data_IF_959503895221
#
_entry.id   IF_959503895221
#
_cell.length_a   1.000
_cell.length_b   1.000
_cell.length_c   1.000
_cell.angle_alpha   90.00
_cell.angle_beta   90.00
_cell.angle_gamma   90.00
#
_symmetry.space_group_name_H-M   'P 1'
#
loop_
_entity.id
_entity.type
_entity.pdbx_description
1 polymer ?
#
# COMPACT_ATOMS: atom_id res chain seq x y z
N UNK A 1 -15.48 10.00 22.78
CA UNK A 1 -14.96 8.15 21.96
C UNK A 1 -15.21 8.25 20.51
N UNK A 2 -14.28 7.51 19.68
CA UNK A 2 -14.65 7.26 18.59
C UNK A 2 -15.21 6.15 18.67
N UNK A 3 -16.79 6.05 17.76
CA UNK A 3 -17.40 4.75 16.77
C UNK A 3 -16.71 4.17 16.25
N UNK A 4 -17.08 2.85 15.58
CA UNK A 4 -16.63 2.35 14.87
C UNK A 4 -17.02 2.83 12.98
N UNK A 5 -18.07 3.52 13.75
CA UNK A 5 -18.64 4.03 12.49
C UNK A 5 -18.17 5.14 11.86
N UNK A 6 -17.62 5.47 10.81
CA UNK A 6 -16.57 6.33 10.39
C UNK A 6 -17.69 7.13 9.76
N UNK A 7 -17.60 8.47 9.69
CA UNK A 7 -17.99 9.67 8.02
C UNK A 7 -18.10 8.97 7.07
N UNK A 8 -18.55 9.45 5.81
CA UNK A 8 -18.00 9.12 4.33
C UNK A 8 -17.10 10.13 4.35
N UNK A 9 -17.13 11.44 5.12
CA UNK A 9 -16.10 12.49 4.64
C UNK A 9 -14.34 12.13 5.15
N UNK A 10 -14.58 11.01 6.25
CA UNK A 10 -13.43 10.38 6.79
C UNK A 10 -12.96 9.84 5.81
N UNK A 11 -13.61 8.58 5.68
CA UNK A 11 -13.26 7.44 4.62
C UNK A 11 -12.19 8.46 3.30
N UNK A 12 -13.45 9.03 2.85
CA UNK A 12 -13.40 9.89 1.33
C UNK A 12 -11.75 10.29 1.77
N UNK A 13 -11.56 11.18 2.86
CA UNK A 13 -10.27 11.82 2.89
C UNK A 13 -9.26 10.81 3.39
N UNK A 14 -9.04 10.01 3.86
CA UNK A 14 -8.45 8.32 3.95
C UNK A 14 -8.07 8.60 2.70
N UNK A 15 -8.67 8.17 1.12
CA UNK A 15 -8.80 7.88 0.57
C UNK A 15 -7.86 8.21 -0.40
N UNK A 16 -7.94 9.46 -0.10
CA UNK A 16 -7.20 10.95 -0.38
C UNK A 16 -5.90 10.50 -0.46
N UNK A 17 -5.87 10.46 1.01
CA UNK A 17 -4.27 10.49 1.42
C UNK A 17 -3.38 9.18 1.23
N UNK A 18 -3.69 8.53 1.29
CA UNK A 18 -3.82 6.44 0.67
C UNK A 18 -3.22 6.91 -0.64
N UNK A 19 -4.01 7.74 -1.87
CA UNK A 19 -3.40 7.68 -2.83
C UNK A 19 -2.57 8.91 -2.43
N UNK A 20 -2.12 9.39 -2.44
CA UNK A 20 -0.88 10.45 -2.35
C UNK A 20 0.29 9.65 -2.29
N UNK A 21 0.34 8.84 -0.96
CA UNK A 21 0.93 8.12 -0.39
C UNK A 21 1.55 7.46 -1.62
N UNK A 22 0.40 6.58 -2.15
CA UNK A 22 1.19 5.77 -3.24
C UNK A 22 1.45 6.13 -4.36
N UNK A 23 1.02 7.45 -5.14
CA UNK A 23 1.83 8.08 -6.05
C UNK A 23 3.13 8.65 -5.40
N UNK A 24 3.31 9.41 -4.24
CA UNK A 24 4.30 9.71 -4.38
C UNK A 24 5.73 8.78 -3.95
N UNK A 25 5.15 7.48 -3.18
CA UNK A 25 6.35 6.52 -3.43
C UNK A 25 6.26 5.77 -4.95
N UNK A 26 5.38 5.88 -5.34
CA UNK A 26 5.80 5.18 -6.97
C UNK A 26 6.78 6.08 -7.62
N UNK A 27 6.82 7.65 -7.47
CA UNK A 27 7.56 8.42 -7.98
C UNK A 27 8.79 8.49 -7.45
N UNK A 28 9.24 7.74 -6.19
CA UNK A 28 10.44 7.76 -5.97
C UNK A 28 11.27 6.45 -6.30
N UNK A 29 10.21 5.59 -6.58
CA UNK A 29 10.87 4.19 -6.90
C UNK A 29 11.26 4.27 -8.56
N UNK A 30 10.00 5.03 -9.03
CA UNK A 30 10.24 5.55 -10.65
C UNK A 30 11.45 6.08 -10.91
N UNK A 31 12.03 7.26 -10.27
CA UNK A 31 13.03 7.80 -10.01
C UNK A 31 14.57 7.21 -9.94
N UNK A 32 14.45 6.44 -8.55
CA UNK A 32 15.32 5.20 -7.84
C UNK A 32 16.11 4.29 -8.83
N UNK A 33 14.89 3.74 -9.78
CA UNK A 33 15.16 2.56 -10.59
C UNK A 33 15.51 2.30 -11.94
N UNK A 34 14.95 4.04 -12.41
CA UNK A 34 15.02 4.72 -13.75
C UNK A 34 13.71 4.05 -14.31
N UNK A 35 13.07 3.75 -13.93
CA UNK A 35 11.74 2.57 -14.44
C UNK A 35 10.39 3.28 -14.34
N UNK A 36 9.29 2.92 -15.40
CA UNK A 36 7.87 3.11 -15.17
C UNK A 36 7.16 2.40 -14.41
N UNK A 37 6.76 2.28 -13.18
CA UNK A 37 6.42 0.94 -12.65
C UNK A 37 4.68 1.29 -13.06
N UNK A 38 4.01 0.05 -12.83
CA UNK A 38 2.55 0.58 -13.18
C UNK A 38 2.00 0.45 -11.83
N UNK A 39 1.11 1.16 -11.67
CA UNK A 39 0.77 2.19 -10.49
C UNK A 39 -0.82 1.06 -10.49
N UNK A 40 -0.66 0.62 -8.89
CA UNK A 40 -1.84 -0.54 -8.51
C UNK A 40 -2.83 0.04 -8.22
N UNK A 41 -4.18 -0.82 -8.69
CA UNK A 41 -5.51 -0.51 -7.93
C UNK A 41 -5.80 -0.75 -6.59
N UNK A 42 -6.76 0.01 -5.72
CA UNK A 42 -6.50 -0.04 -4.40
C UNK A 42 -7.89 0.10 -3.99
N UNK A 43 -8.58 -1.24 -2.86
CA UNK A 43 -9.64 -1.54 -2.83
C UNK A 43 -9.59 -1.47 -1.36
N UNK A 44 -10.65 -1.58 -0.47
CA UNK A 44 -10.96 -1.26 1.11
C UNK A 44 -11.40 -2.41 1.69
N UNK A 45 -11.44 -3.96 1.35
CA UNK A 45 -12.19 -5.05 1.80
C UNK A 45 -11.49 -6.03 2.51
N UNK A 46 -10.59 -5.40 3.32
CA UNK A 46 -10.35 -6.48 4.08
C UNK A 46 -10.47 -5.88 5.51
N UNK A 47 -10.90 -7.10 6.13
CA UNK A 47 -11.26 -6.94 7.63
C UNK A 47 -10.61 -7.75 8.61
N UNK A 48 -10.36 -7.43 9.82
CA UNK A 48 -10.10 -8.44 10.61
C UNK A 48 -9.03 -7.39 11.19
N UNK A 49 -7.83 -8.44 11.75
CA UNK A 49 -6.47 -8.13 11.90
C UNK A 49 -5.52 -7.62 11.16
N UNK A 50 -5.82 -8.09 9.60
CA UNK A 50 -4.60 -7.67 8.83
C UNK A 50 -5.06 -6.41 7.97
N UNK A 51 -3.44 -5.37 8.06
CA UNK A 51 -4.03 -4.06 7.84
C UNK A 51 -4.66 -4.10 5.97
N UNK A 52 -3.52 -4.46 5.80
CA UNK A 52 -3.72 -4.34 4.19
C UNK A 52 -2.65 -6.07 3.46
N UNK A 53 -3.47 -6.11 1.98
CA UNK A 53 -2.70 -7.79 1.78
C UNK A 53 -2.56 -7.04 0.19
N UNK A 54 -1.56 -7.32 -0.37
CA UNK A 54 -0.83 -7.32 -2.04
C UNK A 54 -1.35 -8.48 -2.58
N UNK A 55 -2.23 -8.22 -3.90
CA UNK A 55 -2.47 -8.92 -4.80
C UNK A 55 -1.41 -8.54 -6.09
N UNK A 56 -0.59 -9.56 -5.94
CA UNK A 56 0.78 -9.07 -6.93
C UNK A 56 0.19 -9.29 -8.34
N UNK A 57 -0.65 -10.40 -8.53
CA UNK A 57 -0.69 -10.70 -10.37
C UNK A 57 -2.08 -10.11 -10.59
N UNK A 58 -2.65 -9.49 -9.52
CA UNK A 58 -3.45 -8.55 -10.00
C UNK A 58 -2.99 -7.09 -10.08
N UNK A 59 -2.10 -7.00 -9.72
CA UNK A 59 -1.32 -5.68 -9.44
C UNK A 59 -2.73 -4.43 -8.38
N UNK A 60 -3.12 -5.02 -7.39
CA UNK A 60 -4.05 -4.80 -6.44
C UNK A 60 -3.80 -4.77 -4.97
N UNK A 61 -3.49 -3.81 -4.53
CA UNK A 61 -3.70 -3.97 -2.50
C UNK A 61 -4.83 -3.38 -2.19
N UNK A 62 -4.96 -3.90 -1.23
CA UNK A 62 -6.27 -3.85 -0.25
C UNK A 62 -5.98 -3.79 1.40
N UNK A 63 -7.05 -3.04 1.59
CA UNK A 63 -6.53 -2.16 2.60
C UNK A 63 -7.94 -2.43 3.85
N UNK A 64 -7.54 -2.40 4.93
CA UNK A 64 -8.27 -2.23 5.82
C UNK A 64 -8.91 -1.06 6.43
N UNK A 65 -9.65 -1.21 6.08
CA UNK A 65 -10.52 0.89 6.33
C UNK A 65 -10.90 1.14 8.07
N UNK A 66 -10.97 0.13 8.84
CA UNK A 66 -11.13 0.60 10.07
C UNK A 66 -9.68 0.66 10.72
N UNK A 67 -8.78 -0.68 10.38
CA UNK A 67 -7.31 -0.03 10.86
C UNK A 67 -6.93 1.24 10.17
N UNK A 68 -6.86 1.13 8.90
CA UNK A 68 -6.49 2.44 8.15
C UNK A 68 -6.77 3.51 9.26
N UNK A 69 -8.26 3.92 9.68
CA UNK A 69 -8.22 5.33 10.18
C UNK A 69 -8.38 5.32 11.78
N UNK A 70 -8.05 4.08 12.00
CA UNK A 70 -7.78 4.11 13.55
C UNK A 70 -6.21 5.00 13.80
N UNK A 71 -5.54 3.97 12.97
CA UNK A 71 -3.84 4.83 13.38
C UNK A 71 -3.52 5.09 11.48
N UNK A 72 -3.70 6.12 11.26
CA UNK A 72 -3.75 6.41 10.04
C UNK A 72 -2.29 6.96 9.48
N UNK A 73 -1.62 7.74 10.61
CA UNK A 73 0.01 8.03 10.48
C UNK A 73 0.70 6.53 10.57
N UNK A 74 0.72 5.62 11.49
CA UNK A 74 1.59 4.31 11.28
C UNK A 74 1.01 3.74 9.90
N UNK A 75 -0.25 3.77 9.34
CA UNK A 75 -0.30 3.45 8.65
C UNK A 75 -0.03 3.94 7.03
N UNK A 76 0.09 4.93 6.91
CA UNK A 76 0.33 5.78 5.53
C UNK A 76 2.02 5.39 5.40
N UNK A 77 2.41 5.75 6.99
CA UNK A 77 4.02 5.46 6.55
C UNK A 77 4.53 4.50 6.55
N UNK A 78 4.29 2.83 7.24
CA UNK A 78 4.31 1.53 7.48
C UNK A 78 3.61 0.86 6.47
N UNK A 79 2.51 0.90 6.37
CA UNK A 79 1.83 -0.18 5.76
C UNK A 79 1.84 0.19 4.03
N UNK A 80 1.49 0.94 3.74
CA UNK A 80 1.27 1.91 2.45
C UNK A 80 2.87 1.56 1.65
N UNK A 81 3.87 1.76 1.81
CA UNK A 81 5.09 1.38 1.41
C UNK A 81 5.65 0.22 1.23
N UNK A 82 4.75 -0.58 2.62
CA UNK A 82 5.33 -1.87 2.82
C UNK A 82 4.96 -2.93 1.52
N UNK A 83 3.18 -2.83 1.49
CA UNK A 83 2.28 -3.44 0.33
C UNK A 83 2.89 -2.85 -0.99
N UNK A 84 3.57 -1.87 -1.14
CA UNK A 84 3.67 -1.08 -2.11
C UNK A 84 5.22 -2.10 -2.76
N UNK A 85 5.83 -2.26 -1.63
CA UNK A 85 6.93 -2.80 -2.35
C UNK A 85 7.00 -4.42 -2.69
N UNK A 86 6.14 -4.82 -2.04
CA UNK A 86 5.91 -6.25 -2.84
C UNK A 86 5.72 -5.93 -4.01
N UNK A 87 4.62 -5.11 -4.43
CA UNK A 87 4.08 -5.08 -5.72
C UNK A 87 5.49 -4.41 -6.64
N UNK A 88 5.95 -3.88 -6.48
CA UNK A 88 7.17 -3.60 -7.22
C UNK A 88 8.52 -4.65 -7.43
N UNK A 89 8.62 -5.51 -6.31
CA UNK A 89 8.94 -6.12 -6.64
C UNK A 89 9.01 -7.45 -7.55
N UNK A 90 7.34 -7.77 -7.30
CA UNK A 90 7.22 -8.92 -8.18
C UNK A 90 7.04 -8.05 -9.63
N UNK A 91 6.47 -6.75 -9.96
CA UNK A 91 6.77 -6.38 -11.26
C UNK A 91 7.89 -6.44 -11.78
N UNK A 92 9.33 -5.99 -10.96
CA UNK A 92 10.72 -6.14 -11.98
C UNK A 92 11.04 -7.84 -11.81
N UNK A 93 11.27 -8.90 -10.82
CA UNK A 93 11.13 -9.69 -10.77
C UNK A 93 10.53 -11.17 -11.01
N UNK A 94 9.30 -10.83 -10.83
CA UNK A 94 8.20 -11.92 -11.09
C UNK A 94 7.98 -12.51 -9.25
N UNK A 95 7.94 -13.88 -9.42
CA UNK A 95 7.55 -14.40 -8.08
C UNK A 95 8.33 -14.50 -7.58
N UNK A 96 9.26 -14.10 -5.98
CA UNK A 96 10.36 -14.57 -5.46
C UNK A 96 9.93 -14.61 -3.63
N UNK A 97 10.65 -14.80 -3.31
CA UNK A 97 10.44 -14.98 -1.72
C UNK A 97 10.27 -14.21 -0.77
N UNK A 98 8.83 -13.80 -0.36
CA UNK A 98 8.89 -12.42 0.69
C UNK A 98 10.06 -12.21 1.45
N UNK A 99 10.46 -10.71 1.57
CA UNK A 99 11.85 -10.11 2.02
C UNK A 99 13.02 -11.00 2.13
N UNK A 100 13.06 -11.60 0.73
CA UNK A 100 13.98 -11.64 0.18
C UNK A 100 15.11 -10.99 -0.16
N UNK A 101 16.18 -11.26 -0.95
CA UNK A 101 17.18 -10.34 -1.61
C UNK A 101 16.64 -9.64 -2.19
N UNK A 102 15.69 -9.95 -3.22
CA UNK A 102 15.30 -8.69 -4.27
C UNK A 102 14.36 -7.49 -3.36
N UNK A 103 13.73 -8.24 -2.63
CA UNK A 103 12.74 -7.27 -1.77
C UNK A 103 13.63 -6.47 -0.65
N UNK A 104 14.93 -6.52 -0.31
CA UNK A 104 15.18 -6.06 0.49
C UNK A 104 15.99 -4.96 -0.39
N UNK A 105 16.50 -5.31 -1.31
CA UNK A 105 16.72 -4.13 -2.33
C UNK A 105 15.84 -2.96 -2.56
N UNK A 106 15.07 -3.36 -2.68
CA UNK A 106 13.84 -2.51 -3.42
C UNK A 106 12.90 -1.98 -2.12
N UNK A 107 13.15 -2.53 -1.28
CA UNK A 107 13.07 -2.00 0.25
C UNK A 107 13.18 -0.64 0.49
N UNK A 108 12.71 0.80 0.12
CA UNK A 108 13.98 1.76 0.62
C UNK A 108 13.24 2.78 1.39
#
# INVERSE_FOLDING_TARGET
MRTNCHTSAELRQLKMQVQRAITRNLAKANGYFNKTFKPPTVNYTVRGLKAGVAYLQQNQIRFNPILSQENDQAFIQQVIPHELAHILVFQQFGRVLPHGKEWQIRHY
#
